data_IF_620913006954
#
_entry.id   IF_620913006954
#
_cell.length_a   1.000
_cell.length_b   1.000
_cell.length_c   1.000
_cell.angle_alpha   90.00
_cell.angle_beta   90.00
_cell.angle_gamma   90.00
#
_symmetry.space_group_name_H-M   'P 1'
#
loop_
_entity.id
_entity.type
_entity.pdbx_description
1 polymer ?
#
# COMPACT_ATOMS: atom_id res chain seq x y z
N UNK A 1 7.55 28.89 8.56
CA UNK A 1 6.57 28.93 8.73
C UNK A 1 6.00 28.24 9.97
N UNK A 2 4.86 29.23 10.30
CA UNK A 2 4.47 28.59 11.06
C UNK A 2 3.53 27.60 11.09
N UNK A 3 3.15 26.08 11.37
CA UNK A 3 2.19 25.90 11.34
C UNK A 3 1.17 25.99 12.49
N UNK A 4 0.53 27.28 12.31
CA UNK A 4 -0.35 27.56 13.24
C UNK A 4 -1.64 26.70 13.36
N UNK A 5 -1.83 26.01 12.78
CA UNK A 5 -3.06 25.08 12.72
C UNK A 5 -2.30 24.13 13.53
N UNK A 6 -3.72 23.44 14.29
CA UNK A 6 -2.99 22.85 14.98
C UNK A 6 -4.00 21.04 14.89
N UNK A 7 -5.01 21.84 13.47
CA UNK A 7 -6.05 20.61 13.27
C UNK A 7 -5.19 19.98 12.17
N UNK A 8 -4.44 20.03 11.54
CA UNK A 8 -3.79 19.04 10.34
C UNK A 8 -4.56 18.08 10.15
N UNK A 9 -5.21 17.89 8.80
CA UNK A 9 -5.37 16.48 8.45
C UNK A 9 -4.64 16.46 6.91
N UNK A 10 -4.74 15.08 6.64
CA UNK A 10 -3.94 15.37 5.10
C UNK A 10 -5.42 15.47 4.26
N UNK A 11 -6.38 15.83 4.57
CA UNK A 11 -7.43 15.67 3.49
C UNK A 11 -8.64 16.84 3.88
N UNK A 12 -9.33 17.53 3.28
CA UNK A 12 -10.45 18.28 3.26
C UNK A 12 -11.44 18.09 4.27
N UNK A 13 -10.98 17.14 5.16
CA UNK A 13 -11.87 16.92 5.73
C UNK A 13 -13.80 15.82 5.78
N UNK A 14 -13.58 15.74 4.36
CA UNK A 14 -14.62 15.08 3.49
C UNK A 14 -15.02 13.51 4.14
N UNK A 15 -15.96 13.27 4.36
CA UNK A 15 -15.95 11.65 4.93
C UNK A 15 -15.13 10.71 3.46
N UNK A 16 -15.45 11.08 2.80
CA UNK A 16 -15.12 10.20 1.54
C UNK A 16 -13.63 9.97 1.59
N UNK A 17 -12.50 10.76 1.78
CA UNK A 17 -11.48 11.14 2.15
C UNK A 17 -10.67 10.22 3.13
N UNK A 18 -11.35 9.84 3.93
CA UNK A 18 -10.88 8.92 5.25
C UNK A 18 -11.23 7.87 4.93
N UNK A 19 -13.10 7.25 4.10
CA UNK A 19 -13.03 6.28 3.38
C UNK A 19 -11.83 5.48 2.66
N UNK A 20 -11.72 6.60 1.70
CA UNK A 20 -10.65 5.77 0.60
C UNK A 20 -9.44 5.96 0.82
N UNK A 21 -8.78 6.71 2.13
CA UNK A 21 -7.35 6.48 2.49
C UNK A 21 -7.18 4.89 3.46
N UNK A 22 -7.82 4.79 4.05
CA UNK A 22 -8.31 3.28 5.27
C UNK A 22 -8.41 1.87 3.96
N UNK A 23 -9.20 2.60 3.01
CA UNK A 23 -9.23 1.39 1.76
C UNK A 23 -7.79 1.50 0.93
N UNK A 24 -6.98 2.56 0.59
CA UNK A 24 -5.98 2.23 0.11
C UNK A 24 -4.95 1.69 1.08
N UNK A 25 -4.90 1.86 2.32
CA UNK A 25 -3.72 1.22 3.34
C UNK A 25 -4.20 -0.05 3.47
N UNK A 26 -5.29 -0.55 3.74
CA UNK A 26 -6.05 -1.85 3.81
C UNK A 26 -5.04 -2.65 2.33
N UNK A 27 -5.24 -2.06 1.30
CA UNK A 27 -5.04 -2.82 0.03
C UNK A 27 -3.39 -2.76 0.21
N UNK A 28 -2.96 -1.95 0.23
CA UNK A 28 -1.44 -1.51 0.13
C UNK A 28 -0.70 -2.82 1.20
N UNK A 29 -0.94 -3.17 2.28
CA UNK A 29 -0.10 -4.02 3.57
C UNK A 29 -1.12 -4.94 2.85
N UNK A 30 -2.07 -5.26 2.49
CA UNK A 30 -2.35 -6.77 1.52
C UNK A 30 -1.43 -7.67 0.59
N UNK A 31 -1.10 -6.61 0.00
CA UNK A 31 -0.99 -6.87 -1.81
C UNK A 31 0.90 -6.46 -1.58
N UNK A 32 1.35 -5.83 -0.38
CA UNK A 32 3.05 -5.31 -0.46
C UNK A 32 4.12 -6.32 -1.18
N UNK A 33 3.59 -7.51 -0.58
CA UNK A 33 4.45 -8.81 -0.68
C UNK A 33 4.03 -9.16 -2.40
N UNK A 34 3.29 -9.01 -2.97
CA UNK A 34 2.75 -8.86 -4.38
C UNK A 34 3.48 -8.09 -5.45
N UNK A 35 3.79 -7.01 -4.53
CA UNK A 35 4.29 -5.98 -5.50
C UNK A 35 5.59 -5.99 -5.29
N UNK A 36 6.33 -6.10 -4.61
CA UNK A 36 7.80 -6.62 -4.52
C UNK A 36 7.88 -7.80 -5.21
N UNK A 37 7.50 -8.80 -5.11
CA UNK A 37 7.94 -10.01 -5.70
C UNK A 37 7.41 -9.56 -7.37
N UNK A 38 6.72 -8.62 -8.21
CA UNK A 38 6.22 -8.47 -9.02
C UNK A 38 7.35 -7.99 -9.58
N UNK A 39 7.82 -6.95 -9.22
CA UNK A 39 9.45 -5.84 -9.29
C UNK A 39 10.51 -6.75 -9.24
N UNK A 40 10.71 -7.44 -8.66
CA UNK A 40 12.11 -8.91 -8.43
C UNK A 40 11.95 -9.29 -9.89
N UNK A 41 10.31 -9.67 -10.32
CA UNK A 41 10.90 -10.81 -11.79
C UNK A 41 10.45 -10.39 -12.99
N UNK A 42 10.07 -8.97 -12.54
CA UNK A 42 10.11 -7.67 -13.70
C UNK A 42 11.73 -7.38 -14.11
N UNK A 43 12.26 -7.03 -12.84
CA UNK A 43 13.91 -6.98 -12.80
C UNK A 43 14.92 -7.77 -13.80
N UNK A 44 14.28 -9.32 -13.04
CA UNK A 44 15.25 -10.28 -13.64
C UNK A 44 14.74 -10.63 -15.00
N UNK A 45 13.44 -10.68 -15.28
CA UNK A 45 12.94 -10.70 -16.73
C UNK A 45 13.81 -9.37 -17.41
N UNK A 46 14.41 -8.42 -17.03
CA UNK A 46 14.79 -7.17 -17.63
C UNK A 46 16.02 -8.03 -17.76
N UNK A 47 16.81 -8.03 -16.96
CA UNK A 47 18.56 -8.59 -16.69
C UNK A 47 18.52 -9.97 -18.16
N UNK A 48 17.72 -10.96 -17.66
CA UNK A 48 17.88 -11.93 -18.77
C UNK A 48 18.14 -11.33 -20.31
N UNK A 49 17.17 -10.32 -20.49
CA UNK A 49 16.78 -10.02 -22.04
C UNK A 49 18.18 -9.17 -22.31
N UNK A 50 18.81 -8.51 -21.16
CA UNK A 50 20.28 -8.20 -21.18
C UNK A 50 20.98 -8.69 -21.51
N UNK A 51 21.05 -10.10 -20.97
CA UNK A 51 21.82 -10.93 -21.43
C UNK A 51 21.94 -11.28 -22.59
N UNK A 52 20.49 -11.65 -22.93
CA UNK A 52 20.43 -12.39 -24.26
C UNK A 52 21.14 -11.57 -25.50
N UNK A 53 20.58 -10.09 -25.41
CA UNK A 53 20.96 -9.31 -26.61
C UNK A 53 22.89 -9.97 -26.77
N UNK A 54 22.96 -9.12 -25.51
CA UNK A 54 24.71 -9.01 -25.47
C UNK A 54 25.35 -10.37 -25.87
N UNK A 55 24.79 -11.61 -25.31
CA UNK A 55 25.19 -12.77 -25.73
C UNK A 55 25.17 -13.01 -27.52
N UNK A 56 23.99 -12.49 -27.98
CA UNK A 56 23.49 -12.45 -29.49
C UNK A 56 25.01 -11.61 -30.11
N UNK A 57 24.68 -10.63 -29.56
CA UNK A 57 26.07 -9.59 -30.27
C UNK A 57 27.05 -10.02 -30.10
N UNK A 58 27.91 -10.92 -29.54
CA UNK A 58 28.65 -11.40 -29.41
C UNK A 58 29.39 -12.01 -30.95
N UNK A 59 28.73 -12.64 -30.96
CA UNK A 59 28.84 -13.87 -31.88
C UNK A 59 28.94 -13.23 -33.35
N UNK A 60 27.64 -11.75 -33.44
CA UNK A 60 26.89 -11.51 -34.62
C UNK A 60 28.00 -10.13 -35.25
N UNK A 61 27.95 -10.11 -36.64
CA UNK A 61 28.53 -9.18 -37.14
C UNK A 61 27.37 -8.51 -37.58
N UNK A 62 27.40 -6.98 -36.57
CA UNK A 62 26.92 -6.36 -36.90
C UNK A 62 27.32 -4.88 -37.51
N UNK A 63 25.86 -4.76 -38.37
CA UNK A 63 27.15 -3.72 -39.11
C UNK A 63 26.74 -2.17 -38.25
N UNK A 64 26.47 -0.92 -38.63
CA UNK A 64 26.50 0.31 -37.92
C UNK A 64 25.18 0.82 -37.26
N UNK A 65 24.19 0.42 -38.36
CA UNK A 65 22.63 0.40 -37.74
C UNK A 65 21.90 -0.65 -36.94
N UNK A 66 22.52 -2.17 -37.26
CA UNK A 66 22.35 -2.96 -36.25
C UNK A 66 22.95 -2.46 -35.23
N UNK A 67 24.68 -2.10 -34.79
CA UNK A 67 24.71 -2.09 -33.51
C UNK A 67 24.19 -0.60 -32.31
N UNK A 68 23.86 0.10 -33.40
CA UNK A 68 22.49 1.48 -33.27
C UNK A 68 21.70 0.86 -32.60
N UNK A 69 20.61 -0.01 -33.01
CA UNK A 69 19.61 -0.53 -32.68
C UNK A 69 19.57 -1.31 -31.17
N UNK A 70 20.69 -2.23 -30.99
CA UNK A 70 21.18 -2.84 -30.14
C UNK A 70 21.60 -2.10 -28.64
N UNK A 71 22.40 -1.26 -29.24
CA UNK A 71 22.48 0.22 -27.70
C UNK A 71 21.41 0.55 -27.45
N UNK A 72 20.67 1.40 -28.58
CA UNK A 72 19.46 1.99 -28.32
C UNK A 72 18.72 0.38 -27.11
N UNK A 73 18.39 -0.11 -27.86
CA UNK A 73 18.03 -1.00 -26.66
C UNK A 73 18.22 -1.56 -25.24
N UNK A 74 19.42 -1.58 -25.36
CA UNK A 74 20.44 -2.35 -24.01
C UNK A 74 20.14 -0.79 -23.36
N UNK A 75 20.31 0.82 -23.62
CA UNK A 75 19.83 1.72 -23.13
C UNK A 75 18.70 2.22 -22.46
N UNK A 76 17.33 1.66 -23.04
CA UNK A 76 15.82 1.72 -22.64
C UNK A 76 16.20 0.39 -21.75
N UNK A 77 16.12 -0.96 -21.56
CA UNK A 77 16.32 -1.85 -20.75
C UNK A 77 16.92 -1.29 -19.24
N UNK A 78 18.30 -1.11 -19.54
CA UNK A 78 18.70 -0.10 -18.36
C UNK A 78 18.16 0.83 -17.55
N UNK A 79 17.59 1.69 -18.33
CA UNK A 79 16.59 2.61 -17.71
C UNK A 79 15.46 2.15 -17.02
N UNK A 80 14.77 1.02 -17.76
CA UNK A 80 13.39 0.53 -17.16
C UNK A 80 14.05 -0.26 -16.02
N UNK A 81 15.09 -0.98 -16.10
CA UNK A 81 15.48 -1.51 -14.58
C UNK A 81 16.01 -0.50 -13.58
N UNK A 82 16.51 0.53 -14.00
CA UNK A 82 16.73 1.15 -12.68
C UNK A 82 15.51 1.99 -12.26
N UNK A 83 14.53 2.51 -12.91
CA UNK A 83 13.52 2.72 -12.79
C UNK A 83 12.53 1.53 -11.35
N UNK A 84 11.93 0.76 -11.92
CA UNK A 84 11.53 -0.86 -11.38
C UNK A 84 13.35 -0.80 -10.08
N UNK A 85 13.99 -0.48 -9.91
CA UNK A 85 15.00 -0.65 -8.89
C UNK A 85 14.78 0.03 -7.77
N UNK A 86 14.52 1.41 -8.30
CA UNK A 86 13.99 2.41 -7.34
C UNK A 86 12.47 2.15 -6.87
N UNK A 87 12.01 1.58 -7.21
CA UNK A 87 10.37 1.70 -6.98
C UNK A 87 10.74 0.60 -5.78
N UNK A 88 11.26 -0.69 -6.09
CA UNK A 88 11.73 -1.27 -5.16
C UNK A 88 12.27 -1.63 -4.20
N UNK A 89 13.30 -0.74 -4.20
CA UNK A 89 13.65 -0.11 -2.49
C UNK A 89 12.70 0.82 -2.73
N UNK A 90 11.91 1.83 -2.79
CA UNK A 90 10.94 2.64 -1.98
C UNK A 90 10.12 1.61 -1.62
N UNK A 91 9.86 0.54 -1.78
CA UNK A 91 8.96 -0.41 -1.54
C UNK A 91 9.23 -0.92 0.00
N UNK A 92 10.86 -1.23 -0.21
CA UNK A 92 11.41 -1.78 1.13
C UNK A 92 11.78 -0.89 2.18
N UNK A 93 12.05 0.11 1.73
CA UNK A 93 11.49 1.36 3.04
C UNK A 93 10.53 1.02 3.56
N UNK A 94 9.75 1.26 3.17
CA UNK A 94 7.64 1.34 3.50
C UNK A 94 7.72 -0.15 4.35
N UNK A 95 8.41 -0.86 3.77
CA UNK A 95 8.09 -2.44 4.52
C UNK A 95 9.15 -3.51 4.96
N UNK A 96 10.39 -2.63 5.39
CA UNK A 96 11.55 -3.03 5.88
C UNK A 96 10.97 -3.35 7.38
N UNK A 97 10.43 -2.82 8.16
CA UNK A 97 10.68 -2.73 9.41
C UNK A 97 9.24 -3.12 10.12
N UNK A 98 8.20 -4.10 9.12
CA UNK A 98 7.05 -3.83 9.86
C UNK A 98 6.05 -5.09 9.18
N UNK A 99 5.52 -6.12 9.77
CA UNK A 99 4.65 -7.11 9.72
C UNK A 99 3.76 -6.72 8.86
N UNK A 100 4.00 -6.40 7.64
CA UNK A 100 2.49 -6.20 6.45
C UNK A 100 1.70 -6.87 6.70
N UNK A 101 1.77 -8.08 6.80
CA UNK A 101 0.31 -9.15 7.48
C UNK A 101 -0.24 -8.37 8.35
N UNK A 102 0.48 -8.35 9.75
CA UNK A 102 -0.10 -8.06 10.62
C UNK A 102 -1.11 -6.48 10.42
N UNK A 103 -0.61 -5.72 9.95
CA UNK A 103 -0.59 -4.52 9.81
C UNK A 103 -1.71 -4.58 8.37
N UNK A 104 -1.28 -5.39 7.58
CA UNK A 104 -2.96 -5.72 6.69
C UNK A 104 -4.56 -5.95 7.67
N UNK A 105 -3.90 -7.29 8.57
CA UNK A 105 -5.20 -7.11 8.87
C UNK A 105 -6.09 -6.15 10.11
N UNK A 106 -4.84 -5.20 10.72
CA UNK A 106 -5.45 -4.40 11.76
C UNK A 106 -5.74 -3.07 10.49
N UNK A 107 -5.60 -3.12 9.58
CA UNK A 107 -5.94 -2.15 8.58
C UNK A 107 -7.18 -2.23 7.87
N UNK A 108 -7.76 -3.74 7.76
CA UNK A 108 -8.76 -4.26 7.41
C UNK A 108 -9.84 -4.18 8.53
N UNK A 109 -9.71 -4.44 9.08
CA UNK A 109 -10.45 -4.33 10.68
C UNK A 109 -10.85 -2.86 10.74
N UNK A 110 -9.91 -1.71 10.94
CA UNK A 110 -10.00 -0.21 10.75
C UNK A 110 -10.73 0.10 9.93
N UNK A 111 -10.88 -0.62 8.80
CA UNK A 111 -11.76 -0.13 7.20
C UNK A 111 -13.31 -0.84 7.32
N UNK A 112 -13.14 -1.77 7.94
CA UNK A 112 -14.94 -2.34 8.47
C UNK A 112 -15.57 -1.41 9.68
N UNK A 113 -14.70 -0.43 10.29
CA UNK A 113 -15.06 0.28 11.48
C UNK A 113 -15.37 1.07 11.10
N UNK A 114 -14.89 1.81 9.73
CA UNK A 114 -14.94 3.16 9.12
C UNK A 114 -15.95 2.73 8.32
N UNK A 115 -16.28 1.97 7.70
CA UNK A 115 -17.14 1.52 6.94
C UNK A 115 -18.67 1.76 7.99
N UNK A 116 -18.75 0.71 8.63
CA UNK A 116 -19.91 1.17 9.54
C UNK A 116 -20.37 2.70 10.44
N UNK A 117 -19.42 3.29 10.54
CA UNK A 117 -19.36 4.82 10.62
C UNK A 117 -19.64 5.56 9.92
N UNK A 118 -19.27 5.27 8.29
CA UNK A 118 -20.38 6.06 7.32
C UNK A 118 -21.46 6.14 6.84
N UNK A 119 -21.94 4.49 7.56
CA UNK A 119 -23.00 4.03 7.01
C UNK A 119 -24.42 4.80 7.76
N UNK A 120 -23.31 5.05 9.74
CA UNK A 120 -24.76 4.75 10.21
C UNK A 120 -25.30 6.30 9.66
N UNK A 121 -26.95 6.64 9.86
CA UNK A 121 -27.62 7.59 9.79
C UNK A 121 -27.31 8.56 10.51
N UNK A 122 -27.38 9.84 10.06
CA UNK A 122 -27.13 11.33 11.10
C UNK A 122 -28.17 11.01 12.13
N UNK A 123 -29.53 10.94 12.42
CA UNK A 123 -30.38 10.58 13.36
C UNK A 123 -30.52 9.69 14.18
N UNK A 124 -29.57 8.90 14.02
CA UNK A 124 -29.56 7.58 14.92
C UNK A 124 -28.47 7.68 15.65
N UNK A 125 -27.99 9.07 15.46
CA UNK A 125 -26.12 8.68 15.96
C UNK A 125 -25.73 8.86 17.41
N UNK A 126 -27.07 8.94 18.22
CA UNK A 126 -26.67 9.22 18.93
C UNK A 126 -26.32 8.13 19.88
N UNK A 127 -25.81 7.86 20.20
CA UNK A 127 -25.65 6.98 20.92
C UNK A 127 -24.12 6.67 21.50
N UNK A 128 -24.04 6.57 21.55
CA UNK A 128 -22.42 6.71 21.22
C UNK A 128 -21.63 6.24 22.39
N UNK A 129 -21.68 6.76 22.22
CA UNK A 129 -20.36 6.70 22.97
C UNK A 129 -20.90 6.31 24.21
N UNK A 130 -21.27 5.81 24.98
CA UNK A 130 -20.76 5.21 25.58
C UNK A 130 -20.35 4.11 25.61
N UNK A 131 -20.06 4.08 25.94
CA UNK A 131 -19.52 3.03 26.12
C UNK A 131 -19.21 2.10 26.56
N UNK A 132 -18.84 2.00 26.80
CA UNK A 132 -19.17 1.13 26.52
C UNK A 132 -18.97 0.60 27.79
N UNK A 133 -18.51 0.33 27.92
CA UNK A 133 -19.20 -0.28 28.21
C UNK A 133 -18.86 -0.82 28.86
N UNK A 134 -17.98 -0.80 29.34
CA UNK A 134 -18.84 -2.05 29.10
C UNK A 134 -18.43 -2.31 29.48
N UNK A 135 -18.79 -2.29 30.14
CA UNK A 135 -19.37 -3.66 29.73
C UNK A 135 -19.29 -3.87 29.68
N UNK A 136 -19.33 -3.34 30.64
CA UNK A 136 -20.26 -3.75 30.43
C UNK A 136 -20.29 -4.40 30.55
N UNK A 137 -20.44 -4.51 31.00
CA UNK A 137 -20.89 -4.46 31.21
C UNK A 137 -21.70 -4.68 31.37
N UNK A 138 -21.40 -4.83 32.07
CA UNK A 138 -22.48 -5.79 31.95
C UNK A 138 -22.53 -5.86 32.04
N UNK A 139 -22.25 -5.87 32.80
CA UNK A 139 -22.76 -6.26 33.05
C UNK A 139 -23.04 -6.07 32.68
N UNK A 140 -22.67 -6.66 33.15
CA UNK A 140 -23.78 -6.63 33.32
C UNK A 140 -24.24 -7.21 33.28
N UNK A 141 -23.71 -6.72 34.18
CA UNK A 141 -24.79 -6.96 33.67
C UNK A 141 -25.33 -7.12 33.97
N UNK A 142 -24.92 -7.13 34.93
CA UNK A 142 -25.76 -7.01 34.75
C UNK A 142 -26.43 -6.69 35.15
N UNK A 143 -26.21 -7.23 35.14
CA UNK A 143 -26.80 -6.92 35.31
C UNK A 143 -26.94 -6.61 35.40
N UNK A 144 -27.33 -6.58 35.38
CA UNK A 144 -27.54 -6.37 35.40
C UNK A 144 -27.95 -6.35 35.29
N UNK A 145 -28.09 -6.80 35.95
CA UNK A 145 -28.39 -6.74 35.60
C UNK A 145 -28.55 -6.52 36.23
N UNK A 146 -28.39 -6.32 36.63
CA UNK A 146 -28.83 -6.18 36.48
C UNK A 146 -29.15 -5.82 36.39
N UNK A 147 -29.06 -5.76 37.69
CA UNK A 147 -29.59 -5.73 37.24
C UNK A 147 -29.91 -5.74 37.00
N UNK A 148 -29.29 -6.19 37.68
CA UNK A 148 -29.47 -6.10 36.90
C UNK A 148 -29.93 -6.03 37.03
#
# INVERSE_FOLDING_TARGET
MCIRDRSYTPFDGKENDWLSFARQQAEFYRNAGHYITNLQIDIKEIDAEIENILLETEDANCNVAQGYKVFKRLKELRLEKKAKTKELNCLYALTDYIDCESLADTCEDNLVEIEGIMEVPEHSEVTKMQPVDNGQEENMQIVEDMVG
#
